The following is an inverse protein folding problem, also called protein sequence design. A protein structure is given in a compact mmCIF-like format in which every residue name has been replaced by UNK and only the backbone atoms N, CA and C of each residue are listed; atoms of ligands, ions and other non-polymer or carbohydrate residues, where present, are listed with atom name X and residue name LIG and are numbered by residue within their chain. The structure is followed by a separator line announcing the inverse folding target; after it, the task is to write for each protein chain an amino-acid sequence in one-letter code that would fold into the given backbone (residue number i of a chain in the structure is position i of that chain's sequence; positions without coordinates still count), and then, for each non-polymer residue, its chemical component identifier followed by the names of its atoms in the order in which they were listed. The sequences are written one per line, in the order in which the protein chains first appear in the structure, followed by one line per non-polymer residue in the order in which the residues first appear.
data_IF_014200074651
#
_entry.id   IF_014200074651
#
_cell.length_a   1.000
_cell.length_b   1.000
_cell.length_c   1.000
_cell.angle_alpha   90.00
_cell.angle_beta   90.00
_cell.angle_gamma   90.00
#
_symmetry.space_group_name_H-M   'P 1'
#
loop_
_entity.id
_entity.type
_entity.pdbx_description
1 polymer ?
#
# COMPACT_ATOMS: atom_id res chain seq x y z
N UNK A 1 -16.25 -6.31 -18.37
CA UNK A 1 -15.07 -6.44 -17.41
C UNK A 1 -15.72 -7.68 -16.03
N UNK A 2 -15.41 -8.44 -15.58
CA UNK A 2 -16.38 -8.93 -14.52
C UNK A 2 -16.66 -7.98 -13.25
N UNK A 3 -17.32 -7.77 -12.69
CA UNK A 3 -17.97 -7.00 -11.59
C UNK A 3 -16.93 -7.57 -10.37
N UNK A 4 -16.65 -6.22 -9.84
CA UNK A 4 -15.87 -6.04 -8.33
C UNK A 4 -16.55 -6.71 -7.55
N UNK A 5 -15.67 -7.77 -6.57
CA UNK A 5 -16.36 -8.20 -5.44
C UNK A 5 -16.61 -7.30 -4.17
N UNK A 6 -18.06 -7.02 -4.00
CA UNK A 6 -17.95 -5.70 -2.88
C UNK A 6 -17.61 -5.70 -1.47
N UNK A 7 -16.87 -4.87 -1.32
CA UNK A 7 -16.52 -4.75 0.40
C UNK A 7 -17.51 -5.25 1.58
N UNK A 8 -17.08 -5.90 2.21
CA UNK A 8 -17.94 -7.27 2.93
C UNK A 8 -19.27 -5.88 3.92
N UNK A 9 -18.21 -5.00 4.43
CA UNK A 9 -18.53 -4.25 5.31
C UNK A 9 -19.54 -3.01 4.76
N UNK A 10 -20.42 -3.00 3.66
CA UNK A 10 -20.79 -1.80 3.07
C UNK A 10 -21.70 -0.84 3.67
N UNK A 11 -22.08 0.18 4.04
CA UNK A 11 -22.89 0.98 4.57
C UNK A 11 -22.23 1.51 5.99
N UNK A 12 -20.68 0.73 6.82
CA UNK A 12 -20.50 1.00 8.30
C UNK A 12 -20.08 2.18 7.75
N UNK A 13 -19.56 2.83 7.10
CA UNK A 13 -18.72 4.24 6.74
C UNK A 13 -20.13 5.08 5.76
N UNK A 14 -20.08 6.34 6.12
CA UNK A 14 -20.64 7.06 5.46
C UNK A 14 -20.36 8.56 5.12
N UNK A 15 -18.96 8.67 4.42
CA UNK A 15 -18.21 9.66 4.08
C UNK A 15 -19.29 10.35 2.74
N UNK A 16 -18.83 11.47 2.48
CA UNK A 16 -19.57 13.11 1.90
C UNK A 16 -17.85 13.83 1.65
N UNK A 17 -18.33 14.44 0.45
CA UNK A 17 -17.16 15.39 0.37
C UNK A 17 -17.07 16.68 1.35
N UNK A 18 -17.71 17.33 2.41
CA UNK A 18 -17.57 18.10 3.37
C UNK A 18 -16.54 17.01 4.88
N UNK A 19 -16.96 15.56 4.88
CA UNK A 19 -16.73 14.49 5.50
C UNK A 19 -15.30 14.45 5.46
N UNK A 20 -14.89 14.06 4.14
CA UNK A 20 -14.06 13.81 3.53
C UNK A 20 -12.99 15.10 3.59
N UNK A 21 -13.10 15.99 3.27
CA UNK A 21 -12.28 17.12 3.70
C UNK A 21 -11.73 18.17 4.95
N UNK A 22 -13.15 17.53 5.76
CA UNK A 22 -12.83 18.15 7.03
C UNK A 22 -11.99 17.33 7.85
N UNK A 23 -11.50 15.70 7.78
CA UNK A 23 -10.90 14.63 8.16
C UNK A 23 -9.47 14.54 7.32
N UNK A 24 -9.31 14.90 6.65
CA UNK A 24 -8.33 14.71 5.15
C UNK A 24 -6.98 14.40 5.68
N UNK A 25 -6.48 14.80 6.51
CA UNK A 25 -5.14 15.13 7.62
C UNK A 25 -5.62 13.79 8.25
N UNK A 26 -6.32 12.85 8.91
CA UNK A 26 -6.75 11.67 9.42
C UNK A 26 -6.48 10.79 8.28
N UNK A 27 -7.26 10.66 7.47
CA UNK A 27 -7.37 9.70 6.28
C UNK A 27 -6.34 9.51 5.62
N UNK A 28 -5.59 10.91 5.24
CA UNK A 28 -4.40 10.64 4.66
C UNK A 28 -3.01 10.91 5.29
N UNK A 29 -2.96 10.37 6.32
CA UNK A 29 -2.02 10.20 7.48
C UNK A 29 -0.75 9.62 6.62
N UNK A 30 -1.14 8.50 6.78
CA UNK A 30 -0.24 7.64 6.30
C UNK A 30 0.24 7.61 4.85
N UNK A 31 -0.16 8.15 3.61
CA UNK A 31 0.14 8.89 2.55
C UNK A 31 0.61 9.97 1.84
N UNK A 32 0.50 10.71 2.65
CA UNK A 32 0.21 12.18 3.02
C UNK A 32 0.00 12.91 1.53
N UNK A 33 -1.24 12.69 0.93
CA UNK A 33 -1.85 12.67 -0.23
C UNK A 33 -2.36 14.59 0.57
N UNK A 34 -2.05 15.69 -0.95
CA UNK A 34 -2.60 16.56 -0.51
C UNK A 34 -4.15 16.73 -0.95
N UNK A 35 -4.48 18.03 0.14
CA UNK A 35 -6.03 17.60 0.06
C UNK A 35 -6.57 18.09 -1.16
N UNK A 36 -7.43 17.62 -2.12
CA UNK A 36 -7.55 18.69 -3.54
C UNK A 36 -9.01 19.42 -3.78
N UNK A 37 -8.50 20.45 -4.47
CA UNK A 37 -9.88 21.14 -4.17
C UNK A 37 -11.13 21.24 -4.75
N UNK A 38 -10.77 19.73 -6.09
CA UNK A 38 -11.99 19.75 -7.01
C UNK A 38 -13.38 18.31 -6.17
N UNK A 39 -14.29 18.90 -5.81
CA UNK A 39 -15.42 18.17 -5.64
C UNK A 39 -15.75 16.86 -5.91
N UNK A 40 -15.17 16.52 -7.48
CA UNK A 40 -15.48 15.81 -7.99
C UNK A 40 -14.64 14.60 -7.37
N UNK A 41 -13.11 14.86 -7.41
CA UNK A 41 -11.95 14.51 -6.52
C UNK A 41 -12.19 13.86 -5.73
N UNK A 42 -12.67 14.55 -4.41
CA UNK A 42 -13.62 14.50 -2.96
C UNK A 42 -14.34 13.48 -2.76
N UNK A 43 -15.51 13.73 -4.09
CA UNK A 43 -16.76 12.27 -4.19
C UNK A 43 -16.01 10.87 -4.43
N UNK A 44 -14.58 11.13 -5.42
CA UNK A 44 -14.05 9.90 -5.67
C UNK A 44 -13.28 9.23 -4.39
N UNK A 45 -12.92 10.43 -3.45
CA UNK A 45 -12.46 9.67 -2.50
C UNK A 45 -13.68 9.10 -1.05
N UNK A 46 -14.40 10.35 -1.06
CA UNK A 46 -15.59 9.72 -0.63
C UNK A 46 -16.05 7.89 -0.52
N UNK A 47 -16.45 7.58 -1.97
CA UNK A 47 -16.25 6.55 -2.32
C UNK A 47 -15.52 5.70 -1.76
N UNK A 48 -14.34 5.68 -2.32
CA UNK A 48 -13.25 5.03 -1.58
C UNK A 48 -13.21 4.87 -0.14
N UNK A 49 -13.21 6.06 0.79
CA UNK A 49 -13.22 5.71 2.05
C UNK A 49 -14.55 4.91 2.43
N UNK A 50 -15.73 5.05 1.57
CA UNK A 50 -16.54 3.85 2.05
C UNK A 50 -16.69 2.52 1.72
N UNK A 51 -15.48 2.35 0.93
CA UNK A 51 -15.32 0.62 0.59
C UNK A 51 -15.61 0.63 -0.77
N UNK A 52 -16.48 1.37 -1.52
CA UNK A 52 -16.93 1.86 -3.02
C UNK A 52 -16.10 1.70 -4.06
N UNK A 53 -14.64 0.62 -3.98
CA UNK A 53 -13.91 0.86 -4.91
C UNK A 53 -13.63 0.70 -6.36
N UNK A 54 -15.40 0.37 -6.84
CA UNK A 54 -15.04 -0.08 -8.16
C UNK A 54 -15.24 1.67 -8.49
N UNK A 55 -16.27 2.21 -7.94
CA UNK A 55 -17.08 3.63 -8.56
C UNK A 55 -15.99 4.45 -7.88
N UNK A 56 -15.03 4.41 -6.72
CA UNK A 56 -13.92 5.44 -6.72
C UNK A 56 -12.80 5.39 -7.43
N UNK A 57 -12.23 3.37 -8.23
CA UNK A 57 -12.12 4.15 -9.42
C UNK A 57 -12.59 4.55 -10.51
N UNK A 58 -13.83 4.10 -10.95
CA UNK A 58 -14.15 5.07 -12.44
C UNK A 58 -14.10 6.56 -11.85
N UNK A 59 -14.65 7.15 -10.34
CA UNK A 59 -14.73 8.31 -10.60
C UNK A 59 -13.42 9.18 -10.41
N UNK A 60 -12.58 8.36 -9.81
CA UNK A 60 -10.78 9.26 -10.26
C UNK A 60 -10.79 9.38 -11.73
N UNK A 61 -10.94 8.13 -12.06
CA UNK A 61 -10.60 8.32 -13.82
C UNK A 61 -10.94 9.12 -14.36
N UNK A 62 -12.52 9.61 -14.40
CA UNK A 62 -13.28 10.65 -14.74
C UNK A 62 -13.18 11.87 -14.73
N UNK A 63 -12.76 12.36 -13.20
CA UNK A 63 -12.04 13.37 -13.18
C UNK A 63 -10.38 13.79 -13.66
N UNK A 64 -9.98 12.67 -13.95
CA UNK A 64 -7.71 12.90 -14.50
C UNK A 64 -7.61 13.70 -13.65
N UNK A 65 -6.46 13.96 -13.67
CA UNK A 65 -5.38 14.88 -13.14
C UNK A 65 -5.38 14.07 -11.22
N UNK A 66 -5.76 15.43 -10.57
CA UNK A 66 -5.92 14.84 -8.99
C UNK A 66 -6.32 13.14 -8.63
N UNK A 67 -7.14 13.41 -9.87
CA UNK A 67 -8.83 11.81 -9.96
C UNK A 67 -7.81 10.70 -10.06
N UNK A 68 -6.57 10.73 -10.38
CA UNK A 68 -5.48 9.51 -10.85
C UNK A 68 -5.13 9.01 -9.52
N UNK A 69 -4.70 9.68 -8.69
CA UNK A 69 -4.39 9.18 -7.48
C UNK A 69 -5.22 7.96 -6.61
N UNK A 70 -6.89 8.24 -6.33
CA UNK A 70 -7.66 7.66 -5.90
C UNK A 70 -8.53 6.70 -6.88
N UNK A 71 -8.01 6.94 -8.17
CA UNK A 71 -7.91 5.79 -9.27
C UNK A 71 -7.33 4.47 -9.15
N UNK A 72 -5.85 5.15 -8.75
CA UNK A 72 -4.96 3.83 -9.04
C UNK A 72 -4.87 3.40 -7.22
N UNK A 73 -5.25 3.92 -5.92
CA UNK A 73 -5.30 3.44 -4.79
C UNK A 73 -6.67 2.43 -4.45
N UNK A 74 -7.94 3.10 -5.31
CA UNK A 74 -9.40 1.97 -5.22
C UNK A 74 -8.70 0.62 -5.83
N UNK A 75 -8.11 0.87 -7.14
CA UNK A 75 -7.46 -0.35 -8.03
C UNK A 75 -7.29 -1.42 -7.31
N UNK A 76 -5.58 -0.82 -6.67
CA UNK A 76 -4.96 -1.36 -6.01
C UNK A 76 -5.31 -2.24 -4.68
N UNK A 77 -5.93 -1.66 -3.90
CA UNK A 77 -6.63 -1.54 -2.54
C UNK A 77 -7.26 -3.46 -2.91
N UNK A 78 -8.69 -2.97 -3.80
CA UNK A 78 -9.06 -3.96 -4.27
C UNK A 78 -8.71 -5.11 -4.78
N UNK A 79 -7.39 -5.24 -5.74
CA UNK A 79 -6.70 -6.27 -6.10
C UNK A 79 -6.15 -7.12 -4.84
N UNK A 80 -5.69 -6.32 -4.22
CA UNK A 80 -4.76 -7.00 -2.76
C UNK A 80 -5.43 -7.75 -2.01
N UNK A 81 -7.06 -7.16 -1.51
CA UNK A 81 -7.90 -7.68 -0.56
C UNK A 81 -9.57 -8.33 -1.01
N UNK A 82 -9.59 -7.86 -2.61
CA UNK A 82 -11.14 -8.40 -2.26
C UNK A 82 -11.08 -8.93 -3.90
N UNK A 83 -10.41 -9.35 -4.59
CA UNK A 83 -10.19 -9.62 -5.98
C UNK A 83 -9.69 -11.34 -5.78
N UNK A 84 -10.22 -12.16 -6.06
CA UNK A 84 -10.31 -13.36 -5.67
C UNK A 84 -9.37 -14.46 -6.77
N UNK A 85 -9.51 -13.74 -7.95
CA UNK A 85 -8.68 -14.36 -9.00
C UNK A 85 -7.60 -13.83 -9.20
N UNK A 86 -6.55 -14.55 -9.13
CA UNK A 86 -4.92 -14.29 -9.11
C UNK A 86 -4.86 -13.82 -10.82
N UNK A 87 -5.30 -14.04 -11.86
CA UNK A 87 -5.04 -13.31 -13.22
C UNK A 87 -5.93 -11.92 -13.39
N UNK A 88 -6.79 -11.82 -12.81
CA UNK A 88 -7.45 -10.32 -12.76
C UNK A 88 -6.67 -9.68 -11.75
N UNK A 89 -6.29 -10.33 -10.68
CA UNK A 89 -5.68 -9.35 -9.76
C UNK A 89 -4.17 -8.62 -10.35
N UNK A 90 -3.56 -9.54 -11.01
CA UNK A 90 -2.34 -9.70 -11.80
C UNK A 90 -2.63 -8.34 -12.91
N UNK A 91 -3.20 -8.14 -13.79
CA UNK A 91 -3.73 -7.68 -14.50
C UNK A 91 -4.53 -6.37 -14.14
N UNK A 92 -5.39 -6.07 -13.04
CA UNK A 92 -5.22 -4.83 -12.20
C UNK A 92 -4.09 -3.81 -11.39
N UNK A 93 -3.21 -5.00 -11.22
CA UNK A 93 -1.58 -4.15 -10.96
C UNK A 93 -1.05 -3.81 -12.10
N UNK A 94 -0.95 -4.73 -13.15
CA UNK A 94 -0.42 -3.96 -14.17
C UNK A 94 -0.71 -2.86 -14.75
N UNK A 95 -2.45 -2.43 -14.92
CA UNK A 95 -3.03 -1.18 -14.97
C UNK A 95 -2.75 -0.14 -14.14
N UNK A 96 -2.81 -0.30 -13.16
CA UNK A 96 -2.16 0.46 -12.12
C UNK A 96 -0.66 0.79 -11.99
N UNK A 97 0.04 -0.19 -12.39
CA UNK A 97 1.52 0.54 -12.70
C UNK A 97 2.02 1.08 -13.95
N UNK A 98 1.27 1.04 -15.01
CA UNK A 98 1.45 1.87 -16.38
C UNK A 98 0.65 3.14 -15.75
N UNK A 99 -0.55 3.39 -15.40
CA UNK A 99 -1.06 4.26 -14.90
C UNK A 99 -0.56 5.43 -14.10
N UNK A 100 0.30 4.76 -12.82
CA UNK A 100 0.94 5.39 -12.24
C UNK A 100 2.41 5.91 -12.99
N UNK A 101 2.96 4.91 -13.52
CA UNK A 101 4.24 5.19 -14.77
C UNK A 101 3.92 6.96 -15.33
N UNK A 102 2.84 6.68 -16.32
CA UNK A 102 2.59 7.40 -17.11
C UNK A 102 2.56 8.80 -16.13
N UNK A 103 1.81 8.80 -15.21
CA UNK A 103 1.64 9.89 -13.79
C UNK A 103 2.96 10.36 -13.33
N UNK A 104 3.65 9.84 -13.16
CA UNK A 104 5.12 9.89 -12.72
C UNK A 104 5.92 10.89 -13.99
N UNK A 105 6.01 10.50 -14.89
CA UNK A 105 6.22 11.74 -16.54
C UNK A 105 5.81 12.98 -16.53
N UNK A 106 4.54 12.57 -16.06
CA UNK A 106 3.31 14.35 -16.39
C UNK A 106 3.54 14.90 -15.01
N UNK A 107 3.92 14.02 -13.93
CA UNK A 107 3.91 14.93 -12.84
C UNK A 107 5.29 14.40 -11.98
N UNK A 108 6.60 14.54 -12.15
CA UNK A 108 7.49 14.00 -11.44
C UNK A 108 7.92 14.33 -9.93
N UNK A 109 7.10 15.24 -9.27
CA UNK A 109 6.61 15.72 -7.95
C UNK A 109 5.75 14.96 -7.10
N UNK A 110 5.17 14.73 -8.17
CA UNK A 110 4.14 13.61 -7.27
C UNK A 110 4.11 12.26 -6.66
N UNK A 111 4.77 12.54 -5.31
CA UNK A 111 5.13 11.35 -4.68
C UNK A 111 3.99 10.41 -4.14
N UNK A 112 2.62 10.19 -4.65
CA UNK A 112 2.05 9.19 -4.57
C UNK A 112 1.84 8.75 -5.79
N UNK A 113 2.00 9.19 -6.89
CA UNK A 113 1.70 8.62 -8.52
C UNK A 113 3.25 8.04 -8.27
N UNK A 114 4.42 7.70 -7.51
CA UNK A 114 5.81 7.47 -7.35
C UNK A 114 5.41 5.97 -6.40
N UNK A 115 4.57 6.60 -5.19
CA UNK A 115 4.39 5.47 -4.25
C UNK A 115 3.10 4.49 -5.46
N UNK A 116 2.68 4.77 -5.73
CA UNK A 116 1.19 3.47 -6.21
C UNK A 116 1.71 2.56 -7.39
N UNK A 117 2.92 3.64 -8.49
CA UNK A 117 3.55 3.11 -9.31
C UNK A 117 4.39 1.76 -8.41
N UNK A 118 5.09 1.47 -7.46
CA UNK A 118 5.86 0.77 -6.83
C UNK A 118 5.23 -0.23 -5.82
N UNK A 119 3.91 0.65 -5.29
CA UNK A 119 2.91 -0.86 -4.75
C UNK A 119 2.44 -2.12 -5.60
N UNK A 120 1.94 -0.92 -6.81
CA UNK A 120 1.32 -1.91 -7.99
C UNK A 120 2.45 -2.95 -8.41
N UNK A 121 4.09 -2.57 -8.88
CA UNK A 121 4.67 -3.50 -9.52
C UNK A 121 5.61 -4.60 -7.95
N UNK A 122 5.65 -4.81 -6.85
CA UNK A 122 5.69 -4.73 -5.78
C UNK A 122 4.79 -6.12 -5.86
N UNK A 123 3.80 -5.83 -5.66
CA UNK A 123 2.18 -6.61 -5.44
C UNK A 123 2.13 -7.32 -6.44
N UNK A 124 2.09 -7.21 -8.08
CA UNK A 124 2.60 -8.10 -8.94
C UNK A 124 3.59 -8.60 -9.25
N UNK A 125 4.75 -8.38 -8.67
CA UNK A 125 6.39 -9.27 -8.67
C UNK A 125 5.76 -10.50 -7.35
N UNK A 126 5.05 -10.43 -6.51
CA UNK A 126 4.50 -11.40 -5.38
C UNK A 126 3.95 -12.62 -6.02
N UNK A 127 3.02 -12.22 -6.95
CA UNK A 127 2.08 -13.10 -7.72
C UNK A 127 3.02 -13.82 -8.90
N UNK A 128 4.15 -13.48 -9.47
CA UNK A 128 4.65 -14.25 -10.27
C UNK A 128 6.24 -15.10 -9.96
N UNK A 129 7.22 -15.92 -10.78
CA UNK A 129 7.92 -16.64 -10.65
C UNK A 129 9.18 -15.13 -10.35
N UNK A 130 9.69 -15.81 -9.23
CA UNK A 130 11.43 -14.72 -8.86
C UNK A 130 11.79 -14.62 -10.21
N UNK A 131 12.08 -16.00 -10.80
CA UNK A 131 13.00 -15.85 -11.80
C UNK A 131 12.16 -14.87 -13.28
N UNK A 132 11.23 -14.58 -13.09
CA UNK A 132 10.18 -13.73 -14.06
C UNK A 132 10.43 -12.18 -13.71
N UNK A 133 10.36 -11.88 -12.25
CA UNK A 133 10.35 -10.84 -11.78
C UNK A 133 11.88 -10.16 -12.12
N UNK A 134 12.85 -11.03 -11.87
CA UNK A 134 14.55 -11.00 -11.98
C UNK A 134 14.50 -9.90 -13.74
N UNK A 135 14.02 -10.95 -14.54
CA UNK A 135 14.26 -10.61 -15.57
C UNK A 135 13.32 -9.43 -16.15
N UNK A 136 12.53 -9.16 -15.68
CA UNK A 136 11.54 -8.00 -15.83
C UNK A 136 12.23 -6.57 -14.98
N UNK A 137 13.37 -7.15 -14.17
CA UNK A 137 13.86 -6.02 -13.76
C UNK A 137 13.02 -5.25 -12.43
N UNK A 138 11.79 -6.20 -11.51
CA UNK A 138 10.84 -5.07 -10.80
C UNK A 138 11.62 -4.74 -9.77
N UNK A 139 12.53 -5.59 -8.79
CA UNK A 139 13.03 -4.99 -7.75
C UNK A 139 13.81 -3.84 -7.80
N UNK A 140 14.79 -3.42 -8.84
CA UNK A 140 14.98 -2.12 -8.77
C UNK A 140 14.23 -1.20 -9.23
N UNK A 141 12.95 -0.94 -9.86
CA UNK A 141 12.11 -0.14 -10.09
C UNK A 141 11.25 0.09 -9.41
N UNK A 142 10.69 -1.17 -8.38
CA UNK A 142 9.93 -0.67 -7.14
C UNK A 142 10.77 0.06 -6.28
N UNK A 143 12.35 -0.33 -6.06
CA UNK A 143 12.82 0.64 -4.90
C UNK A 143 13.40 1.91 -5.39
N UNK A 144 13.79 1.98 -6.83
CA UNK A 144 13.17 3.30 -7.23
C UNK A 144 12.66 4.30 -7.05
N UNK A 145 11.45 4.37 -7.27
CA UNK A 145 10.32 4.49 -6.97
C UNK A 145 9.59 5.33 -5.41
N UNK A 146 10.11 3.77 -4.44
CA UNK A 146 10.02 4.11 -3.23
C UNK A 146 10.72 5.13 -2.84
N UNK A 147 12.03 4.76 -2.93
CA UNK A 147 13.20 5.85 -2.88
C UNK A 147 12.57 7.58 -2.70
N UNK A 148 12.87 7.67 -4.68
CA UNK A 148 12.03 8.82 -5.10
C UNK A 148 10.44 9.59 -4.36
N UNK A 149 9.31 8.39 -3.57
CA UNK A 149 8.34 8.91 -3.29
C UNK A 149 8.59 9.16 -1.52
N UNK A 150 9.58 8.67 -0.87
CA UNK A 150 9.96 8.95 0.58
C UNK A 150 10.66 10.50 0.00
N UNK A 151 11.60 10.48 -0.86
CA UNK A 151 12.28 12.44 -0.97
C UNK A 151 11.33 12.96 -1.55
N UNK A 152 10.31 12.88 -1.76
CA UNK A 152 9.57 14.01 -2.32
C UNK A 152 8.55 14.27 -1.27
N UNK A 153 7.99 13.56 -0.21
CA UNK A 153 7.18 12.94 0.66
C UNK A 153 7.96 12.56 1.97
N UNK A 154 8.92 13.24 3.09
CA UNK A 154 9.48 12.78 3.69
C UNK A 154 8.48 12.70 5.22
N UNK A 155 7.11 12.74 4.81
CA UNK A 155 5.71 12.35 5.34
C UNK A 155 5.29 10.96 5.28
N UNK A 156 5.56 10.47 4.02
CA UNK A 156 4.81 9.20 3.90
C UNK A 156 5.42 8.12 4.50
N UNK A 157 4.65 7.62 5.36
CA UNK A 157 4.55 6.47 6.31
C UNK A 157 3.99 5.42 5.44
N UNK A 158 3.30 5.43 4.66
CA UNK A 158 3.08 4.09 3.67
C UNK A 158 4.33 4.03 2.90
N UNK A 159 5.00 4.96 2.21
CA UNK A 159 6.10 4.46 1.23
C UNK A 159 7.15 3.97 2.10
N UNK A 160 7.19 4.29 3.21
CA UNK A 160 8.57 3.94 4.26
C UNK A 160 7.96 2.38 4.28
N UNK A 161 6.64 2.03 4.99
CA UNK A 161 6.67 0.35 5.42
C UNK A 161 7.07 0.06 4.35
N UNK A 162 6.58 0.71 2.88
CA UNK A 162 6.96 -0.81 1.42
C UNK A 162 8.44 -0.72 1.31
N UNK A 163 8.94 0.46 1.55
CA UNK A 163 10.57 0.22 1.68
C UNK A 163 10.83 -0.16 2.75
N UNK A 164 10.17 -0.34 3.66
CA UNK A 164 10.89 -1.57 4.50
C UNK A 164 10.70 -3.11 4.28
N UNK A 165 9.49 -2.81 4.17
CA UNK A 165 9.43 -4.43 2.89
C UNK A 165 9.95 -4.79 2.41
N UNK A 166 10.28 -4.00 1.04
CA UNK A 166 11.23 -4.57 -0.20
C UNK A 166 12.50 -4.93 0.72
N UNK A 167 12.86 -4.15 1.68
CA UNK A 167 14.21 -4.49 2.11
C UNK A 167 14.25 -6.17 2.80
N UNK A 168 13.29 -6.45 3.49
CA UNK A 168 13.14 -7.60 3.91
C UNK A 168 12.54 -9.06 3.36
N UNK A 169 11.91 -8.67 2.45
CA UNK A 169 11.51 -9.81 1.14
C UNK A 169 12.86 -10.07 0.39
N UNK A 170 13.27 -8.88 0.01
CA UNK A 170 14.72 -9.29 -0.96
C UNK A 170 15.67 -10.13 0.13
N UNK A 171 16.03 -9.70 1.23
CA UNK A 171 16.84 -10.34 1.86
C UNK A 171 16.32 -12.17 2.09
N UNK A 172 14.93 -12.11 2.29
CA UNK A 172 14.74 -13.61 2.23
C UNK A 172 14.15 -14.47 1.55
N UNK A 173 14.35 -13.75 0.11
CA UNK A 173 14.44 -14.35 -1.08
C UNK A 173 15.48 -14.85 -1.79
N UNK A 174 16.76 -14.04 -1.66
CA UNK A 174 17.92 -14.34 -2.17
C UNK A 174 19.05 -13.88 -1.27
N UNK A 175 18.78 -14.14 -0.10
CA UNK A 175 20.15 -13.36 0.69
C UNK A 175 20.76 -12.13 1.13
N UNK A 176 21.23 -11.75 2.34
CA UNK A 176 21.31 -10.61 2.51
C UNK A 176 22.56 -10.48 1.41
N UNK A 177 23.59 -11.13 1.09
CA UNK A 177 24.67 -10.96 0.40
C UNK A 177 24.18 -10.58 -1.24
N UNK A 178 23.81 -11.36 -1.96
CA UNK A 178 22.92 -10.56 -3.28
C UNK A 178 22.14 -10.02 -2.91
N UNK A 179 21.24 -9.93 -1.84
CA UNK A 179 20.23 -8.69 -2.01
C UNK A 179 20.70 -7.10 -1.91
N UNK A 180 22.13 -7.41 -1.08
CA UNK A 180 22.67 -6.20 -0.68
C UNK A 180 23.38 -5.73 -1.80
N UNK A 181 24.19 -6.46 -2.64
CA UNK A 181 24.89 -6.35 -3.80
C UNK A 181 24.36 -5.99 -5.31
N UNK A 182 22.60 -6.44 -5.65
CA UNK A 182 22.27 -6.78 -6.40
C UNK A 182 20.87 -5.11 -5.95
N UNK A 183 20.65 -5.32 -5.26
CA UNK A 183 19.37 -4.83 -4.71
C UNK A 183 19.61 -3.06 -3.94
N UNK A 184 20.64 -3.24 -3.02
CA UNK A 184 21.21 -2.45 -1.86
C UNK A 184 20.50 -2.79 -1.01
N UNK A 185 19.75 -4.19 -0.32
CA UNK A 185 18.77 -4.46 0.74
C UNK A 185 20.00 -4.44 1.40
N UNK A 186 19.07 -4.04 2.98
CA UNK A 186 19.68 -3.92 4.13
C UNK A 186 18.88 -4.18 5.47
N UNK A 187 19.41 -5.04 6.26
CA UNK A 187 18.53 -5.92 7.10
C UNK A 187 17.85 -4.04 8.29
N UNK A 188 19.25 -3.45 8.79
CA UNK A 188 19.04 -2.26 9.88
C UNK A 188 18.11 -0.79 8.98
N UNK A 189 18.45 -1.14 7.22
CA UNK A 189 17.67 -0.22 6.82
C UNK A 189 15.94 -0.42 6.72
N UNK A 190 15.78 -1.43 6.55
CA UNK A 190 14.53 -2.11 7.31
C UNK A 190 13.73 -1.99 7.96
N UNK A 191 14.57 -2.31 9.23
CA UNK A 191 13.51 -2.30 10.50
C UNK A 191 13.55 -0.67 11.19
N UNK A 192 14.44 0.52 10.23
CA UNK A 192 14.75 1.76 10.72
C UNK A 192 13.49 2.22 9.91
N UNK A 193 12.92 1.79 9.07
CA UNK A 193 11.62 2.38 8.24
C UNK A 193 10.61 2.38 8.05
N UNK A 194 10.18 0.92 8.96
CA UNK A 194 9.00 0.73 9.96
C UNK A 194 8.98 1.60 11.17
N UNK A 195 10.27 1.53 11.83
CA UNK A 195 9.70 2.09 13.42
C UNK A 195 9.86 3.67 13.12
N UNK A 196 10.19 4.11 12.13
CA UNK A 196 10.03 5.27 11.45
C UNK A 196 8.54 6.28 10.83
N UNK A 197 7.93 5.06 10.36
CA UNK A 197 6.52 4.99 9.84
C UNK A 197 5.62 4.93 10.83
N UNK A 198 5.39 3.99 12.00
CA UNK A 198 5.05 4.15 12.94
C UNK A 198 4.84 4.96 13.61
N UNK A 199 6.54 6.02 13.71
CA UNK A 199 6.29 7.02 14.36
C UNK A 199 5.72 8.23 13.56
N UNK A 200 5.24 8.36 12.14
CA UNK A 200 4.52 8.92 11.90
C UNK A 200 2.96 9.09 11.22
N UNK A 201 2.52 7.84 11.52
CA UNK A 201 1.16 7.02 11.54
C UNK A 201 1.48 5.59 12.95
N UNK A 202 1.44 5.98 14.35
CA UNK A 202 1.44 5.26 15.42
C UNK A 202 -0.16 4.07 15.07
N UNK A 203 -1.16 4.49 14.89
CA UNK A 203 -2.25 3.74 14.52
C UNK A 203 -2.46 2.70 13.15
N UNK A 204 -1.28 2.87 12.21
CA UNK A 204 -1.49 2.09 11.17
C UNK A 204 -1.28 0.84 11.47
N UNK A 205 -2.12 -0.23 11.29
CA UNK A 205 -2.31 -1.60 11.47
C UNK A 205 -1.62 -1.97 10.53
N UNK A 206 -1.76 -1.68 9.08
CA UNK A 206 -0.86 -2.24 7.80
C UNK A 206 0.52 -2.47 8.29
N UNK A 207 1.16 -1.05 9.21
CA UNK A 207 2.31 -0.71 9.32
C UNK A 207 2.98 -1.65 10.33
N UNK A 208 1.86 -1.87 11.28
CA UNK A 208 2.33 -3.25 12.12
C UNK A 208 2.31 -4.13 11.82
N UNK A 209 1.30 -4.60 10.61
CA UNK A 209 1.43 -5.99 10.36
C UNK A 209 2.55 -6.33 9.21
N UNK A 210 2.98 -5.57 8.32
CA UNK A 210 4.15 -5.75 7.52
C UNK A 210 5.65 -5.38 8.66
N UNK A 211 5.51 -4.36 9.40
CA UNK A 211 6.92 -4.90 10.45
C UNK A 211 6.80 -6.57 11.11
N UNK A 212 5.84 -6.73 11.63
CA UNK A 212 6.15 -8.02 12.34
C UNK A 212 6.37 -9.19 11.36
N UNK A 213 5.88 -8.72 9.99
CA UNK A 213 6.39 -10.06 8.60
C UNK A 213 7.48 -10.06 8.44
N UNK A 214 8.16 -8.56 8.85
CA UNK A 214 9.40 -8.13 8.37
C UNK A 214 10.69 -9.02 9.91
N UNK A 215 9.89 -8.71 10.72
CA UNK A 215 10.71 -9.15 12.03
C UNK A 215 10.84 -11.31 11.83
N UNK A 216 10.22 -11.24 10.90
CA UNK A 216 10.17 -12.93 10.94
C UNK A 216 11.34 -13.25 10.28
N UNK A 217 10.82 -12.44 8.60
CA UNK A 217 11.70 -12.86 7.57
C UNK A 217 13.34 -12.51 7.51
N UNK A 218 13.37 -11.67 8.46
CA UNK A 218 14.89 -11.26 9.00
C UNK A 218 15.58 -11.73 10.22
N UNK A 219 14.99 -12.05 10.97
CA UNK A 219 15.07 -12.48 12.40
C UNK A 219 14.94 -13.96 12.43
N UNK A 220 14.14 -14.31 11.69
CA UNK A 220 12.99 -15.90 12.26
C UNK A 220 12.50 -15.69 13.78
N UNK A 221 12.29 -17.13 13.91
CA UNK A 221 11.82 -17.70 15.08
C UNK A 221 11.99 -16.74 16.83
N UNK A 222 13.60 -16.12 16.52
CA UNK A 222 13.78 -15.21 18.09
C UNK A 222 12.64 -13.44 18.12
N UNK A 223 12.25 -13.39 17.00
CA UNK A 223 11.39 -12.20 16.79
C UNK A 223 9.98 -12.58 16.51
N UNK A 224 9.60 -14.38 16.79
CA UNK A 224 8.14 -14.68 16.52
C UNK A 224 7.03 -13.80 17.48
N UNK A 225 7.65 -14.07 18.93
CA UNK A 225 7.01 -13.21 20.08
C UNK A 225 6.39 -11.51 19.92
N UNK A 226 7.74 -10.85 19.33
CA UNK A 226 7.83 -9.58 19.16
C UNK A 226 6.44 -9.55 17.95
N UNK A 227 6.54 -10.48 16.39
CA UNK A 227 5.75 -10.54 15.43
C UNK A 227 4.13 -10.64 16.15
N UNK A 228 4.03 -11.62 16.66
CA UNK A 228 2.70 -11.65 16.89
C UNK A 228 1.95 -10.46 18.04
N UNK A 229 3.04 -9.49 18.83
CA UNK A 229 2.16 -8.58 19.67
C UNK A 229 2.28 -7.29 18.53
N UNK A 230 2.93 -6.92 17.41
CA UNK A 230 2.38 -6.27 16.47
C UNK A 230 1.26 -6.58 15.73
N UNK A 231 0.95 -8.08 15.63
CA UNK A 231 -0.24 -8.29 15.26
C UNK A 231 -1.66 -7.77 15.67
N UNK A 232 -1.39 -8.46 17.22
CA UNK A 232 -2.52 -8.48 18.35
C UNK A 232 -2.83 -6.44 18.01
N UNK A 233 -1.84 -5.87 18.01
CA UNK A 233 -1.70 -4.15 18.35
C UNK A 233 -2.98 -3.83 17.15
N UNK A 234 -2.30 -4.35 15.80
CA UNK A 234 -3.28 -4.43 14.79
C UNK A 234 -4.41 -4.77 14.60
N UNK A 235 -4.55 -5.72 15.21
CA UNK A 235 -5.78 -6.47 15.23
C UNK A 235 -7.42 -5.56 16.41
N UNK A 236 -6.60 -5.01 17.13
CA UNK A 236 -7.17 -4.02 17.94
C UNK A 236 -7.12 -2.39 17.27
N UNK A 237 -6.82 -2.15 16.86
CA UNK A 237 -6.99 -0.83 16.09
C UNK A 237 -8.24 -0.34 15.85
N UNK A 238 -8.38 0.51 15.66
CA UNK A 238 -9.83 0.99 15.32
C UNK A 238 -9.80 2.01 13.78
N UNK A 239 -10.90 0.75 12.90
CA UNK A 239 -10.43 1.09 11.21
C UNK A 239 -11.14 2.92 11.30
N UNK A 240 -10.41 3.82 10.54
CA UNK A 240 -11.07 4.86 10.22
C UNK A 240 -12.08 4.85 9.11
N UNK A 241 -11.57 4.31 8.07
CA UNK A 241 -12.32 3.78 7.11
C UNK A 241 -12.64 2.57 6.63
N UNK A 242 -13.28 1.93 5.12
CA UNK A 242 -13.07 0.82 4.90
C UNK A 242 -11.91 0.30 4.55
N UNK A 243 -10.87 1.19 4.44
CA UNK A 243 -9.40 0.36 3.58
C UNK A 243 -8.89 -0.11 5.05
N UNK A 244 -8.78 0.58 6.08
CA UNK A 244 -8.34 0.34 7.29
C UNK A 244 -9.04 -0.68 8.21
N UNK A 245 -10.26 -0.97 7.66
CA UNK A 245 -10.84 -1.89 7.83
C UNK A 245 -10.12 -3.55 7.47
N UNK A 246 -10.17 -3.10 6.51
CA UNK A 246 -9.44 -4.37 5.35
C UNK A 246 -7.93 -4.84 6.33
N UNK A 247 -6.98 -4.18 6.82
CA UNK A 247 -5.92 -4.05 7.29
C UNK A 247 -6.28 -4.58 8.68
N UNK A 248 -7.01 -4.42 9.31
CA UNK A 248 -7.44 -5.01 11.25
C UNK A 248 -8.11 -6.16 10.20
N UNK A 249 -9.04 -6.50 9.70
CA UNK A 249 -9.12 -8.07 9.74
C UNK A 249 -8.60 -8.84 9.29
N UNK A 250 -7.54 -8.48 8.25
CA UNK A 250 -6.06 -9.02 8.00
C UNK A 250 -5.50 -9.71 9.11
N UNK A 251 -5.33 -8.60 10.35
CA UNK A 251 -4.65 -9.16 11.26
C UNK A 251 -5.55 -10.09 12.34
N UNK A 252 -6.50 -9.64 12.38
CA UNK A 252 -7.33 -10.32 12.77
C UNK A 252 -7.42 -12.46 12.39
N UNK A 253 -7.23 -11.99 11.21
CA UNK A 253 -7.22 -13.76 10.20
C UNK A 253 -6.18 -14.48 10.83
N UNK A 254 -5.02 -13.50 10.42
CA UNK A 254 -3.44 -14.10 10.24
C UNK A 254 -3.39 -14.79 11.83
N UNK A 255 -3.83 -13.71 13.06
CA UNK A 255 -3.75 -14.22 14.26
C UNK A 255 -4.65 -15.77 14.59
N UNK A 256 -6.05 -15.80 14.02
CA UNK A 256 -6.39 -17.09 14.18
C UNK A 256 -6.08 -18.07 13.67
N UNK A 257 -5.10 -18.47 12.69
CA UNK A 257 -4.35 -19.41 11.94
C UNK A 257 -3.32 -19.76 12.58
N UNK A 258 -2.55 -19.06 13.29
CA UNK A 258 -1.60 -19.17 14.22
C UNK A 258 -2.09 -20.13 15.23
#
# INVERSE_FOLDING_TARGET
MAEWTPFPHAGDYRFDVASVKALWGALHRGDAEPCPQDDAVLRAWALFHNGEFERAAQAGLDAGGPGLTVANKATAIYANYLEPREEARLALFTRVAERAEALTAQEPQNANAWYWHAYALGRYSQGISVAKALAQGLGSKVRNALEKAVALSPRHADARIALGAFHAEVIDKVGPLIGGMTYGAKKDMGLRLFEEALRLNPDSAIGMIEYANALVMLEGDSKMQEATQLYEKAAACTPQDAREHLDVELARTELAED
#
